data_IF_612497439896
#
_entry.id   IF_612497439896
#
_cell.length_a   1.000
_cell.length_b   1.000
_cell.length_c   1.000
_cell.angle_alpha   90.00
_cell.angle_beta   90.00
_cell.angle_gamma   90.00
#
_symmetry.space_group_name_H-M   'P 1'
#
loop_
_entity.id
_entity.type
_entity.pdbx_description
1 polymer ?
#
# COMPACT_ATOMS: atom_id res chain seq x y z
N UNK A 1 -26.25 -3.34 -12.15
CA UNK A 1 -25.73 -2.95 -10.52
C UNK A 1 -24.51 -3.90 -10.60
N UNK A 2 -23.03 -3.24 -10.66
CA UNK A 2 -22.19 -3.84 -10.80
C UNK A 2 -21.53 -4.27 -9.36
N UNK A 3 -21.72 -5.91 -9.30
CA UNK A 3 -21.11 -6.59 -8.36
C UNK A 3 -20.12 -5.72 -7.64
N UNK A 4 -20.09 -5.16 -6.78
CA UNK A 4 -18.99 -5.01 -5.87
C UNK A 4 -18.01 -6.15 -4.88
N UNK A 5 -16.76 -6.23 -5.70
CA UNK A 5 -16.13 -7.40 -4.97
C UNK A 5 -16.09 -7.09 -3.36
N UNK A 6 -17.23 -7.37 -3.31
CA UNK A 6 -17.00 -6.66 -1.66
C UNK A 6 -15.14 -7.04 -0.37
N UNK A 7 -15.10 -8.63 -0.98
CA UNK A 7 -14.17 -8.81 -0.60
C UNK A 7 -12.38 -9.01 -0.71
N UNK A 8 -12.47 -7.96 -1.90
CA UNK A 8 -11.11 -7.81 -2.83
C UNK A 8 -11.46 -6.45 -1.80
N UNK A 9 -12.00 -5.19 -2.34
CA UNK A 9 -12.20 -4.05 -1.86
C UNK A 9 -11.88 -3.80 0.19
N UNK A 10 -12.62 -5.24 0.38
CA UNK A 10 -12.31 -5.43 1.86
C UNK A 10 -11.03 -5.92 2.10
N UNK A 11 -10.13 -6.93 1.49
CA UNK A 11 -9.11 -7.19 1.73
C UNK A 11 -8.01 -5.68 1.31
N UNK A 12 -8.07 -5.17 0.23
CA UNK A 12 -7.52 -3.72 0.23
C UNK A 12 -7.08 -2.84 1.62
N UNK A 13 -8.45 -2.65 1.60
CA UNK A 13 -8.65 -1.65 2.89
C UNK A 13 -7.80 -2.23 4.20
N UNK A 14 -7.89 -3.55 4.35
CA UNK A 14 -7.62 -4.16 5.34
C UNK A 14 -6.05 -4.25 5.45
N UNK A 15 -5.33 -4.40 4.60
CA UNK A 15 -3.79 -4.16 4.51
C UNK A 15 -3.48 -2.89 4.37
N UNK A 16 -3.98 -1.96 3.69
CA UNK A 16 -4.34 -0.04 4.06
C UNK A 16 -3.91 0.10 5.32
N UNK A 17 -5.00 -0.21 6.25
CA UNK A 17 -5.05 0.55 7.49
C UNK A 17 -3.86 -0.52 8.25
N UNK A 18 -3.49 -1.43 7.98
CA UNK A 18 -2.31 -2.08 8.61
C UNK A 18 -0.53 -2.06 8.08
N UNK A 19 -0.57 -1.46 6.91
CA UNK A 19 0.48 -1.10 6.27
C UNK A 19 0.26 1.14 6.94
N UNK A 20 -0.55 1.27 6.93
CA UNK A 20 -0.34 2.87 7.49
C UNK A 20 -0.17 3.12 8.90
N UNK A 21 -0.99 1.78 9.49
CA UNK A 21 -0.31 2.03 11.01
C UNK A 21 0.85 1.88 11.10
N UNK A 22 2.10 0.79 10.18
CA UNK A 22 3.14 0.57 10.57
C UNK A 22 4.29 1.81 10.01
N UNK A 23 3.69 2.09 8.66
CA UNK A 23 4.08 3.69 8.41
C UNK A 23 4.37 4.76 9.28
N UNK A 24 3.13 5.00 10.00
CA UNK A 24 3.20 5.90 11.02
C UNK A 24 3.83 5.89 12.42
N UNK A 25 4.01 4.29 12.84
CA UNK A 25 5.19 3.89 14.05
C UNK A 25 6.38 4.36 13.56
N UNK A 26 6.77 3.55 12.59
CA UNK A 26 8.42 3.81 12.19
C UNK A 26 9.00 4.71 11.53
N UNK A 27 8.10 5.68 10.77
CA UNK A 27 8.90 6.78 10.36
C UNK A 27 8.40 7.98 11.45
N UNK A 28 7.61 7.52 12.06
CA UNK A 28 7.01 8.71 13.26
C UNK A 28 6.25 10.13 12.73
N UNK A 29 5.64 9.87 11.74
CA UNK A 29 4.83 10.94 10.75
C UNK A 29 2.85 10.58 11.04
N UNK A 30 2.34 11.62 10.93
CA UNK A 30 1.01 11.78 11.15
C UNK A 30 0.43 10.83 10.14
N UNK A 31 -1.27 10.23 10.19
CA UNK A 31 -1.78 9.85 9.49
C UNK A 31 -2.00 10.13 8.23
N UNK A 32 -2.35 11.50 7.56
CA UNK A 32 -2.22 12.04 6.42
C UNK A 32 -0.83 11.77 5.45
N UNK A 33 0.12 12.15 6.71
CA UNK A 33 1.64 11.97 5.89
C UNK A 33 1.48 10.57 4.98
N UNK A 34 1.40 9.52 6.02
CA UNK A 34 1.28 7.85 5.95
C UNK A 34 0.42 7.24 5.02
N UNK A 35 -0.41 7.94 4.49
CA UNK A 35 -1.29 7.81 3.62
C UNK A 35 -0.90 7.84 2.33
N UNK A 36 -0.34 9.23 2.47
CA UNK A 36 -0.01 10.18 1.05
C UNK A 36 1.08 9.46 0.49
N UNK A 37 2.25 8.59 1.81
CA UNK A 37 3.49 8.03 0.99
C UNK A 37 2.60 6.82 0.82
N UNK A 38 1.75 5.69 1.36
CA UNK A 38 1.31 4.68 1.06
C UNK A 38 0.52 4.79 -0.57
N UNK A 39 -0.12 5.41 -0.45
CA UNK A 39 -1.48 5.75 -1.72
C UNK A 39 -0.48 6.39 -3.12
N UNK A 40 0.87 6.84 -2.48
CA UNK A 40 1.79 6.99 -4.17
C UNK A 40 2.54 6.23 -4.24
N UNK A 41 2.17 5.41 -3.54
CA UNK A 41 3.62 4.15 -3.99
C UNK A 41 2.98 3.18 -5.20
N UNK A 42 4.14 2.38 -6.38
CA UNK A 42 3.81 1.49 -6.69
C UNK A 42 3.17 0.29 -6.60
N UNK A 43 4.21 0.02 -5.36
CA UNK A 43 3.43 -1.12 -4.31
C UNK A 43 1.66 -1.11 -3.74
N UNK A 44 1.24 -0.12 -3.79
CA UNK A 44 -0.37 0.18 -3.72
C UNK A 44 -1.08 0.62 -4.64
N UNK A 45 -0.23 0.79 -5.75
CA UNK A 45 -0.92 0.58 -7.19
C UNK A 45 -1.35 -1.00 -7.61
N UNK A 46 0.12 -1.69 -6.98
CA UNK A 46 -0.10 -3.19 -7.57
C UNK A 46 -1.16 -4.30 -6.72
N UNK A 47 -1.12 -3.07 -5.23
CA UNK A 47 -2.20 -4.03 -3.88
C UNK A 47 -3.81 -3.79 -5.16
N UNK A 48 -3.66 -2.70 -5.38
CA UNK A 48 -5.37 -2.47 -6.19
C UNK A 48 -5.35 -2.87 -7.46
N UNK A 49 -4.62 -3.63 -8.00
CA UNK A 49 -4.39 -4.64 -9.13
C UNK A 49 -4.92 -5.88 -8.96
N UNK A 50 -5.75 -6.88 -8.95
CA UNK A 50 -6.10 -7.62 -8.96
C UNK A 50 -5.27 -8.83 -9.57
N UNK A 51 -5.31 -9.01 -10.74
CA UNK A 51 -4.09 -9.53 -11.41
C UNK A 51 -2.74 -10.09 -10.78
N UNK A 52 -2.50 -8.75 -9.58
CA UNK A 52 -0.71 -9.18 -8.96
C UNK A 52 -1.06 -10.06 -7.74
N UNK A 53 -2.11 -10.70 -7.86
CA UNK A 53 -2.75 -11.25 -6.46
C UNK A 53 -2.20 -10.37 -5.10
N UNK A 54 -1.56 -9.68 -4.86
CA UNK A 54 -1.38 -9.03 -3.59
C UNK A 54 -2.37 -8.61 -2.68
N UNK A 55 -3.13 -8.65 -2.95
CA UNK A 55 -4.50 -8.54 -1.97
C UNK A 55 -4.82 -10.08 -1.25
N UNK A 56 -4.36 -10.86 -1.70
CA UNK A 56 -4.17 -11.98 -1.06
C UNK A 56 -3.31 -12.38 -0.39
N UNK A 57 -2.05 -11.40 0.18
CA UNK A 57 -0.90 -11.56 0.87
C UNK A 57 -0.81 -10.89 2.05
N UNK A 58 0.24 -11.18 3.17
CA UNK A 58 0.05 -10.63 4.39
C UNK A 58 0.16 -9.01 4.23
N UNK A 59 -0.23 -8.40 5.03
CA UNK A 59 0.11 -6.83 5.20
C UNK A 59 1.52 -6.75 5.48
N UNK A 60 2.34 -7.34 5.95
CA UNK A 60 3.53 -7.74 6.51
C UNK A 60 4.15 -7.99 5.08
N UNK A 61 4.14 -8.86 4.02
CA UNK A 61 4.85 -8.62 3.01
C UNK A 61 4.54 -7.43 1.78
N UNK A 62 3.06 -6.87 2.02
CA UNK A 62 2.88 -5.56 1.20
C UNK A 62 4.28 -4.27 1.51
N UNK A 63 3.98 -4.47 3.25
CA UNK A 63 5.01 -3.66 3.74
C UNK A 63 6.36 -3.74 3.95
N UNK A 64 7.04 -4.88 3.06
CA UNK A 64 8.13 -5.23 3.04
C UNK A 64 8.78 -4.79 1.29
N UNK A 65 7.47 -4.84 0.60
CA UNK A 65 7.86 -4.40 -0.51
C UNK A 65 7.93 -3.02 -0.99
N UNK A 66 7.26 -2.02 0.11
CA UNK A 66 7.19 -0.81 -0.10
C UNK A 66 8.13 -0.42 0.36
N UNK A 67 9.01 -0.76 1.33
CA UNK A 67 10.41 -0.50 2.51
C UNK A 67 11.42 -0.38 0.98
N UNK A 68 11.23 -1.62 0.79
CA UNK A 68 11.99 -2.10 -0.68
C UNK A 68 12.03 -1.05 -1.37
N UNK A 69 11.01 -0.76 -2.24
CA UNK A 69 10.60 0.63 -3.21
C UNK A 69 11.25 1.79 -2.86
N UNK A 70 10.83 2.18 -1.48
CA UNK A 70 11.37 3.57 -0.93
C UNK A 70 13.00 3.41 -0.75
N UNK A 71 13.45 2.26 -0.62
CA UNK A 71 15.07 2.07 -0.25
C UNK A 71 15.53 1.93 -2.04
N UNK A 72 14.99 1.75 -2.99
CA UNK A 72 15.01 2.35 -4.62
C UNK A 72 15.08 3.45 -4.87
N UNK A 73 14.43 4.73 -3.91
CA UNK A 73 14.06 5.89 -4.56
C UNK A 73 13.02 6.10 -5.37
N UNK A 74 12.23 5.17 -5.46
CA UNK A 74 10.93 4.65 -6.63
C UNK A 74 9.81 5.71 -5.89
N UNK A 75 9.81 6.92 -5.89
CA UNK A 75 8.39 6.99 -5.03
C UNK A 75 7.87 7.84 -6.85
N UNK A 76 6.38 7.59 -6.87
CA UNK A 76 6.20 7.98 -8.39
C UNK A 76 6.42 9.22 -8.39
N UNK A 77 7.37 9.97 -9.42
CA UNK A 77 7.44 11.19 -9.59
C UNK A 77 8.62 11.80 -9.40
N UNK A 78 10.10 11.07 -9.04
CA UNK A 78 11.02 11.68 -8.53
C UNK A 78 11.79 11.26 -9.47
N UNK A 79 12.02 10.47 -10.36
CA UNK A 79 12.96 10.41 -11.25
C UNK A 79 12.18 11.19 -12.79
N UNK A 80 13.37 12.09 -12.84
CA UNK A 80 13.10 13.01 -14.45
C UNK A 80 12.84 11.89 -15.90
#
# INVERSE_FOLDING_TARGET
MKQSNNNFDFLVEYITARVVEWIMRDQNIGLEEALLLFHNSETFDKLCEKRTDLYIESPAYIYDLLKEELRRGTLRGMTE
#
